data_IF_718641109038
#
_entry.id   IF_718641109038
#
_cell.length_a   1.000
_cell.length_b   1.000
_cell.length_c   1.000
_cell.angle_alpha   90.00
_cell.angle_beta   90.00
_cell.angle_gamma   90.00
#
_symmetry.space_group_name_H-M   'P 1'
#
loop_
_entity.id
_entity.type
_entity.pdbx_description
1 polymer ?
#
# COMPACT_ATOMS: atom_id res chain seq x y z
N UNK A 1 -5.45 -1.05 2.76
CA UNK A 1 -5.48 -2.20 3.53
C UNK A 1 -3.83 -2.63 4.23
N UNK A 2 -3.91 -3.07 5.69
CA UNK A 2 -2.99 -3.51 6.39
C UNK A 2 -3.48 -4.76 6.85
N UNK A 3 -2.09 -5.71 7.12
CA UNK A 3 -1.97 -7.05 7.97
C UNK A 3 -1.21 -6.47 9.30
N UNK A 4 -2.91 -6.86 10.11
CA UNK A 4 -2.69 -6.39 11.49
C UNK A 4 -2.41 -7.54 12.39
N UNK A 5 -1.55 -8.07 12.85
CA UNK A 5 -1.55 -9.27 13.56
C UNK A 5 -1.82 -10.09 12.79
N UNK A 6 -3.10 -11.71 12.40
CA UNK A 6 -3.44 -12.62 11.76
C UNK A 6 -4.52 -12.08 10.74
N UNK A 7 -4.34 -11.39 10.65
CA UNK A 7 -5.66 -10.63 9.91
C UNK A 7 -5.81 -9.39 9.02
N UNK A 8 -6.68 -9.36 8.21
CA UNK A 8 -6.45 -8.20 7.31
C UNK A 8 -7.32 -7.26 8.04
N UNK A 9 -6.97 -5.94 7.42
CA UNK A 9 -8.13 -4.59 7.77
C UNK A 9 -8.03 -3.66 6.41
N UNK A 10 -8.99 -3.27 6.17
CA UNK A 10 -9.65 -2.85 5.41
C UNK A 10 -9.69 -1.46 6.33
N UNK A 11 -8.73 -0.02 5.93
CA UNK A 11 -9.04 1.36 6.46
C UNK A 11 -9.92 1.99 5.27
N UNK A 12 -11.07 2.55 5.99
CA UNK A 12 -11.87 3.41 5.39
C UNK A 12 -11.34 4.99 5.42
N UNK A 13 -11.83 5.99 4.43
CA UNK A 13 -11.43 7.17 4.65
C UNK A 13 -11.83 7.97 5.67
N UNK A 14 -12.97 7.22 6.14
CA UNK A 14 -14.15 7.62 7.44
C UNK A 14 -13.54 7.46 8.78
N UNK A 15 -12.18 6.69 8.65
CA UNK A 15 -11.80 6.02 9.91
C UNK A 15 -12.31 4.95 10.32
N UNK A 16 -13.24 4.24 9.74
CA UNK A 16 -13.65 3.18 10.10
C UNK A 16 -12.61 1.61 9.87
N UNK A 17 -13.07 0.69 10.09
CA UNK A 17 -11.85 -0.24 10.12
C UNK A 17 -12.64 -1.80 9.80
N UNK A 18 -12.81 -2.16 8.75
CA UNK A 18 -13.01 -3.36 8.22
C UNK A 18 -12.31 -4.72 8.60
N UNK A 19 -12.47 -5.36 9.35
CA UNK A 19 -11.49 -6.90 9.40
C UNK A 19 -12.07 -7.49 8.43
N UNK A 20 -11.00 -7.88 7.49
CA UNK A 20 -11.07 -9.13 6.59
C UNK A 20 -10.71 -10.57 6.88
N UNK A 21 -11.24 -11.24 6.63
CA UNK A 21 -10.92 -12.87 7.03
C UNK A 21 -9.79 -13.31 5.82
N UNK A 22 -10.23 -12.92 4.82
CA UNK A 22 -8.84 -13.04 4.09
C UNK A 22 -7.59 -12.67 3.83
N UNK A 23 -6.18 -13.36 3.02
CA UNK A 23 -4.86 -13.19 3.12
C UNK A 23 -4.85 -11.51 2.55
N UNK A 24 -3.88 -10.74 2.85
CA UNK A 24 -3.60 -9.98 1.44
C UNK A 24 -2.96 -9.96 0.16
N UNK A 25 -2.62 -11.38 -0.27
CA UNK A 25 -2.81 -12.11 -1.52
C UNK A 25 -4.08 -12.34 -2.02
N UNK A 26 -5.25 -12.66 -1.40
CA UNK A 26 -6.06 -12.78 -1.90
C UNK A 26 -7.06 -11.93 -2.51
N UNK A 27 -6.89 -10.18 -1.69
CA UNK A 27 -7.55 -9.27 -1.68
C UNK A 27 -6.24 -8.33 -2.99
N UNK A 28 -5.13 -8.86 -3.22
CA UNK A 28 -4.56 -8.39 -4.14
C UNK A 28 -4.59 -9.07 -5.47
N UNK A 29 -5.38 -9.87 -5.84
CA UNK A 29 -5.52 -10.88 -6.84
C UNK A 29 -7.23 -10.42 -6.93
N UNK A 30 -8.05 -10.27 -5.97
CA UNK A 30 -9.25 -9.92 -6.45
C UNK A 30 -9.32 -8.29 -6.52
N UNK A 31 -8.11 -7.41 -6.62
CA UNK A 31 -7.75 -5.73 -6.67
C UNK A 31 -7.02 -6.20 -7.89
N UNK A 32 -6.38 -7.29 -8.78
CA UNK A 32 -5.79 -7.30 -9.27
C UNK A 32 -6.10 -6.22 -10.97
N UNK A 33 -7.18 -6.09 -11.07
CA UNK A 33 -7.42 -5.10 -12.94
C UNK A 33 -7.47 -3.56 -11.70
N UNK A 34 -7.30 -3.33 -10.78
CA UNK A 34 -7.78 -2.33 -9.69
C UNK A 34 -6.29 -1.07 -9.74
N UNK A 35 -6.82 0.43 -9.10
CA UNK A 35 -5.62 0.78 -8.88
C UNK A 35 -5.00 0.32 -7.21
N UNK A 36 -4.83 -1.06 -6.92
CA UNK A 36 -4.07 -0.73 -5.99
C UNK A 36 -2.27 -1.89 -6.29
N UNK A 37 -1.91 -1.40 -5.33
CA UNK A 37 -0.19 -1.75 -4.98
C UNK A 37 0.41 -2.48 -3.87
N UNK A 38 1.05 -3.76 -3.89
CA UNK A 38 1.30 -4.24 -3.13
C UNK A 38 2.47 -3.71 -2.57
N UNK A 39 2.72 -2.13 -1.85
CA UNK A 39 3.98 -2.07 -1.48
C UNK A 39 4.90 -2.88 -0.43
N UNK A 40 4.28 -3.58 0.45
CA UNK A 40 5.01 -4.15 1.34
C UNK A 40 4.22 -5.71 2.02
N UNK A 41 4.96 -6.86 2.48
CA UNK A 41 3.58 -7.89 2.98
C UNK A 41 3.12 -7.56 3.70
N UNK A 42 2.60 -6.87 4.47
CA UNK A 42 1.58 -6.06 5.03
C UNK A 42 0.82 -5.14 4.66
N UNK A 43 0.93 -4.62 3.35
CA UNK A 43 0.81 -3.22 2.83
C UNK A 43 0.01 -3.56 1.20
N UNK A 44 -1.24 -3.45 1.14
CA UNK A 44 -1.54 -3.09 -0.13
C UNK A 44 -2.44 -1.90 0.08
N UNK A 45 -2.06 -0.98 -0.96
CA UNK A 45 -2.21 0.58 -1.05
C UNK A 45 -3.10 0.96 -2.44
N UNK A 46 -3.68 1.91 -2.46
CA UNK A 46 -4.41 2.86 -3.49
C UNK A 46 -3.37 3.71 -4.37
N UNK A 47 -3.17 3.45 -5.42
CA UNK A 47 -1.84 4.30 -6.49
C UNK A 47 -2.71 5.33 -6.57
N UNK A 48 -3.72 6.01 -6.81
CA UNK A 48 -3.85 6.92 -7.02
C UNK A 48 -4.36 7.90 -6.04
N UNK A 49 -3.85 6.93 -4.85
CA UNK A 49 -3.88 8.47 -3.69
C UNK A 49 -2.90 8.46 -2.72
N UNK A 50 -1.32 7.86 -3.87
CA UNK A 50 -0.13 7.86 -3.34
C UNK A 50 -0.17 9.19 -3.96
N UNK A 51 0.34 10.43 -2.77
CA UNK A 51 0.73 11.43 -2.56
C UNK A 51 2.14 12.19 -2.54
N UNK A 52 2.61 11.48 -1.79
CA UNK A 52 4.45 11.63 -2.39
C UNK A 52 5.29 10.15 -1.80
N UNK A 53 6.37 10.05 -2.91
CA UNK A 53 7.10 8.76 -1.86
C UNK A 53 8.98 9.58 -1.69
N UNK A 54 8.51 9.09 -0.29
CA UNK A 54 9.77 9.67 0.31
C UNK A 54 10.69 8.82 0.37
N UNK A 55 12.27 9.00 0.03
CA UNK A 55 13.57 7.98 0.48
C UNK A 55 13.85 7.46 2.10
N UNK A 56 13.36 6.76 2.49
CA UNK A 56 14.69 6.63 3.70
C UNK A 56 15.91 5.82 3.60
N UNK A 57 16.68 7.12 3.75
CA UNK A 57 17.99 7.24 3.29
C UNK A 57 19.04 6.28 4.26
N UNK A 58 18.28 6.17 5.70
CA UNK A 58 18.58 4.98 6.43
C UNK A 58 18.27 3.41 6.50
N UNK A 59 17.18 3.81 6.62
CA UNK A 59 16.56 1.76 6.16
C UNK A 59 16.95 1.33 4.69
N UNK A 60 17.26 2.09 4.06
CA UNK A 60 17.55 2.01 2.40
C UNK A 60 16.07 1.35 1.95
N UNK A 61 14.96 2.07 1.84
CA UNK A 61 13.72 2.21 2.05
C UNK A 61 13.18 2.91 1.80
N UNK A 62 11.40 3.13 1.14
CA UNK A 62 10.86 4.14 0.83
C UNK A 62 9.79 4.30 1.69
N UNK A 63 9.07 5.27 2.03
CA UNK A 63 8.05 5.58 2.27
C UNK A 63 6.71 6.13 1.58
N UNK A 64 5.56 5.89 1.56
CA UNK A 64 4.47 6.58 0.94
C UNK A 64 3.49 7.45 2.08
N UNK A 65 3.56 8.65 1.66
CA UNK A 65 2.50 9.68 2.20
C UNK A 65 0.82 9.26 1.20
N UNK A 66 0.05 8.68 1.92
CA UNK A 66 -1.08 8.46 1.16
C UNK A 66 -2.18 9.57 1.86
N UNK A 67 -2.65 10.16 0.24
CA UNK A 67 -3.82 11.00 0.66
C UNK A 67 -5.09 10.62 2.05
N UNK A 68 -5.05 11.55 2.54
CA UNK A 68 -6.36 11.37 4.00
C UNK A 68 -5.87 9.91 5.10
N UNK A 69 -4.60 9.41 5.07
CA UNK A 69 -4.16 8.75 5.50
C UNK A 69 -3.32 9.25 6.29
N UNK A 70 -3.44 9.55 8.25
CA UNK A 70 -2.27 9.60 9.08
C UNK A 70 -0.99 8.71 9.12
N UNK A 71 -1.00 7.43 8.71
CA UNK A 71 0.11 6.72 8.33
C UNK A 71 0.93 6.71 7.22
N UNK A 72 2.05 6.80 7.47
CA UNK A 72 3.30 6.43 6.73
C UNK A 72 3.48 5.04 6.06
N UNK A 73 3.55 4.75 5.09
CA UNK A 73 3.24 2.92 4.73
C UNK A 73 4.70 2.82 4.16
N UNK A 74 5.41 2.06 4.44
CA UNK A 74 6.56 1.46 4.20
C UNK A 74 6.74 0.82 2.74
N UNK A 75 7.80 0.98 1.82
CA UNK A 75 7.99 0.01 0.40
C UNK A 75 9.29 -0.73 0.66
N UNK A 76 9.34 -2.04 0.66
CA UNK A 76 10.94 -2.31 0.09
C UNK A 76 11.35 -1.83 -1.10
N UNK A 77 12.35 -2.16 -0.76
CA UNK A 77 13.60 -1.58 -1.85
C UNK A 77 13.25 -1.90 -3.38
N UNK A 78 12.96 -3.48 -2.91
CA UNK A 78 12.56 -4.35 -4.62
C UNK A 78 10.99 -3.51 -4.89
N UNK A 79 10.32 -3.72 -3.96
CA UNK A 79 8.86 -2.88 -4.51
C UNK A 79 8.82 -1.48 -4.94
N UNK A 80 9.76 -0.42 -4.47
CA UNK A 80 9.98 0.52 -5.01
C UNK A 80 9.96 0.28 -6.52
N UNK A 81 11.00 -0.64 -6.95
CA UNK A 81 11.18 -0.16 -8.56
C UNK A 81 9.74 -0.79 -8.80
N UNK A 82 9.45 -1.73 -8.74
CA UNK A 82 7.93 -2.05 -9.07
C UNK A 82 6.93 -0.91 -9.01
N UNK A 83 6.75 -0.19 -7.97
CA UNK A 83 6.15 1.04 -8.01
C UNK A 83 6.26 1.88 -8.75
N UNK A 84 7.09 2.10 -9.10
CA UNK A 84 8.14 3.42 -10.14
C UNK A 84 7.34 3.32 -11.49
N UNK A 85 7.70 2.14 -11.76
CA UNK A 85 6.97 1.10 -13.14
C UNK A 85 5.42 2.34 -13.73
N UNK A 86 4.75 1.27 -12.37
CA UNK A 86 3.33 1.38 -12.16
C UNK A 86 3.08 2.83 -12.12
N UNK A 87 3.80 3.70 -11.35
CA UNK A 87 3.19 5.14 -11.63
C UNK A 87 3.69 5.61 -12.72
N UNK A 88 4.61 5.04 -13.46
CA UNK A 88 5.19 6.05 -14.96
C UNK A 88 4.02 5.83 -15.90
N UNK A 89 3.21 4.91 -15.84
CA UNK A 89 1.89 4.44 -16.63
C UNK A 89 0.54 5.38 -16.34
N UNK A 90 0.74 6.08 -15.19
CA UNK A 90 -0.78 6.84 -14.55
C UNK A 90 -0.47 8.64 -14.80
N UNK A 91 0.87 8.90 -14.99
CA UNK A 91 1.35 10.29 -15.54
C UNK A 91 1.32 10.17 -17.27
#
# INVERSE_FOLDING_TARGET
>A
MEKVGRKSCINLENGRIIECNQGLTILEEMLKDSNFFRSHQSFLVPLDKIEEVIQDTYMKSYNLKIKDCPKTINVSRSKYRELKEQLTFIF
#
